data_IF_479817498176
#
_entry.id   IF_479817498176
#
_cell.length_a   1.000
_cell.length_b   1.000
_cell.length_c   1.000
_cell.angle_alpha   90.00
_cell.angle_beta   90.00
_cell.angle_gamma   90.00
#
_symmetry.space_group_name_H-M   'P 1'
#
loop_
_entity.id
_entity.type
_entity.pdbx_description
1 polymer ?
#
# COMPACT_ATOMS: atom_id res chain seq x y z
N UNK A 1 50.79 13.63 67.60
CA UNK A 1 50.65 13.06 65.88
C UNK A 1 49.51 12.01 65.97
N UNK A 2 48.50 12.32 64.72
CA UNK A 2 47.19 11.73 65.22
C UNK A 2 47.18 10.25 64.79
N UNK A 3 46.94 9.50 65.60
CA UNK A 3 46.89 7.86 65.94
C UNK A 3 45.39 7.89 64.82
N UNK A 4 44.91 7.26 63.56
CA UNK A 4 44.07 6.99 62.66
C UNK A 4 43.53 5.76 63.14
N UNK A 5 42.16 5.45 63.27
CA UNK A 5 41.24 4.53 63.60
C UNK A 5 41.03 3.87 61.89
N UNK A 6 41.32 2.70 62.21
CA UNK A 6 41.04 2.00 60.71
C UNK A 6 39.86 1.02 61.30
N UNK A 7 38.50 1.28 60.87
CA UNK A 7 36.99 0.39 61.00
C UNK A 7 37.09 -0.78 59.86
N UNK A 8 37.55 -1.64 60.51
CA UNK A 8 36.79 -2.96 60.33
C UNK A 8 35.77 -3.90 59.64
N UNK A 9 35.06 -3.39 58.30
CA UNK A 9 33.92 -3.63 58.32
C UNK A 9 33.64 -5.05 58.22
N UNK A 10 33.02 -5.32 58.83
CA UNK A 10 32.68 -7.28 58.75
C UNK A 10 31.75 -6.92 57.64
N UNK A 11 31.66 -7.73 56.63
CA UNK A 11 31.02 -8.48 55.37
C UNK A 11 30.50 -9.58 55.88
N UNK A 12 28.64 -9.82 56.07
CA UNK A 12 28.78 -11.17 56.58
C UNK A 12 28.88 -11.63 54.78
N UNK A 13 29.51 -13.18 55.17
CA UNK A 13 29.26 -14.50 54.67
C UNK A 13 28.11 -14.91 54.25
N UNK A 14 27.67 -14.26 52.84
CA UNK A 14 26.16 -14.93 52.29
C UNK A 14 26.60 -16.71 52.10
N UNK A 15 26.20 -17.20 53.01
CA UNK A 15 25.53 -18.91 53.25
C UNK A 15 24.66 -19.15 51.75
N UNK A 16 25.31 -19.80 50.77
CA UNK A 16 24.54 -20.33 49.62
C UNK A 16 23.56 -21.69 50.11
N UNK A 17 22.43 -21.33 50.58
CA UNK A 17 21.96 -22.37 51.10
C UNK A 17 21.29 -23.36 50.03
N UNK A 18 22.92 -24.71 49.49
CA UNK A 18 22.41 -25.50 48.55
C UNK A 18 21.15 -26.35 49.19
N UNK A 19 20.46 -27.15 48.20
CA UNK A 19 19.56 -27.93 48.58
C UNK A 19 19.63 -29.30 47.67
N UNK A 20 19.35 -30.23 48.54
CA UNK A 20 19.49 -31.69 48.45
C UNK A 20 18.19 -32.33 48.46
N UNK A 21 17.69 -32.53 47.75
CA UNK A 21 15.94 -33.18 47.73
C UNK A 21 16.11 -34.74 46.59
N UNK A 22 15.15 -35.42 47.34
CA UNK A 22 14.90 -36.72 46.49
C UNK A 22 13.44 -36.96 46.65
N UNK A 23 12.90 -37.15 45.63
CA UNK A 23 11.30 -37.70 45.09
C UNK A 23 11.47 -39.14 44.51
N UNK A 24 10.79 -40.19 44.79
CA UNK A 24 10.65 -41.10 44.23
C UNK A 24 9.65 -41.94 43.82
N UNK A 25 9.02 -41.26 42.91
CA UNK A 25 7.47 -42.21 42.19
C UNK A 25 6.34 -40.78 42.50
N UNK A 26 6.89 -39.22 43.42
CA UNK A 26 5.90 -39.18 43.91
C UNK A 26 4.57 -38.31 42.92
N UNK A 27 3.84 -38.02 43.65
CA UNK A 27 2.37 -37.12 42.93
C UNK A 27 2.98 -35.45 42.52
N UNK A 28 2.73 -35.10 41.38
CA UNK A 28 2.86 -33.63 40.94
C UNK A 28 2.43 -32.94 41.96
N UNK A 29 1.33 -33.29 42.32
CA UNK A 29 0.44 -32.36 43.34
C UNK A 29 1.00 -32.31 44.76
N UNK A 30 1.58 -33.35 45.27
CA UNK A 30 2.40 -32.99 46.69
C UNK A 30 4.11 -32.83 45.88
N UNK A 31 4.67 -33.29 45.01
CA UNK A 31 5.80 -32.70 44.78
C UNK A 31 5.35 -31.00 44.41
N UNK A 32 4.46 -30.05 43.73
CA UNK A 32 4.45 -29.02 43.34
C UNK A 32 4.23 -28.14 44.65
N UNK A 33 3.62 -28.66 46.23
CA UNK A 33 3.50 -28.54 47.32
C UNK A 33 5.18 -28.12 47.88
N UNK A 34 5.55 -28.99 47.73
CA UNK A 34 6.89 -29.09 48.80
C UNK A 34 7.85 -28.05 48.06
N UNK A 35 7.50 -28.11 46.22
CA UNK A 35 8.75 -27.13 45.52
C UNK A 35 8.62 -25.72 45.72
N UNK A 36 7.11 -25.77 45.46
CA UNK A 36 6.83 -23.66 45.14
C UNK A 36 6.43 -23.55 46.47
N UNK A 37 5.44 -24.54 47.61
CA UNK A 37 5.32 -23.35 48.47
C UNK A 37 6.44 -23.48 49.58
N UNK A 38 7.15 -24.61 49.71
CA UNK A 38 7.70 -24.52 51.11
C UNK A 38 9.13 -23.82 50.51
N UNK A 39 10.21 -24.49 49.85
CA UNK A 39 11.26 -24.15 49.27
C UNK A 39 11.22 -22.79 48.34
N UNK A 40 10.03 -22.93 47.00
CA UNK A 40 10.75 -21.78 46.51
C UNK A 40 9.81 -20.56 47.17
N UNK A 41 8.89 -20.98 47.91
CA UNK A 41 7.66 -19.45 48.48
C UNK A 41 7.04 -18.99 47.71
N UNK A 42 6.51 -19.70 46.79
CA UNK A 42 5.88 -18.80 44.96
C UNK A 42 4.61 -19.28 45.37
N UNK A 43 3.38 -18.15 44.54
CA UNK A 43 2.41 -19.27 44.43
C UNK A 43 2.22 -19.95 43.18
N UNK A 44 1.36 -21.08 43.22
CA UNK A 44 1.38 -21.98 42.01
C UNK A 44 -0.33 -22.46 41.61
N UNK A 45 -0.56 -22.65 40.42
CA UNK A 45 -1.32 -23.13 40.09
C UNK A 45 -1.49 -24.50 38.93
N UNK A 46 -1.50 -25.91 39.63
CA UNK A 46 -1.57 -27.16 38.81
C UNK A 46 -3.08 -27.10 38.09
N UNK A 47 -2.72 -27.41 36.42
CA UNK A 47 -4.14 -27.50 35.49
C UNK A 47 -4.62 -28.88 35.81
N UNK A 48 -5.69 -29.25 35.10
CA UNK A 48 -6.36 -30.80 36.03
C UNK A 48 -5.85 -31.52 35.23
N UNK A 49 -5.93 -32.84 35.63
CA UNK A 49 -5.30 -34.08 35.15
C UNK A 49 -3.77 -33.77 35.36
N UNK A 50 -3.11 -33.48 35.54
CA UNK A 50 -1.99 -33.17 35.88
C UNK A 50 -1.34 -33.59 37.43
N UNK A 51 -2.14 -32.86 38.58
CA UNK A 51 -1.52 -33.09 40.09
C UNK A 51 -1.47 -34.44 40.18
N UNK A 52 -2.47 -35.58 39.84
CA UNK A 52 -2.09 -37.05 39.65
C UNK A 52 -1.07 -37.80 38.92
N UNK A 53 -0.52 -37.00 37.91
CA UNK A 53 1.10 -37.88 37.13
C UNK A 53 1.78 -38.16 38.62
N UNK A 54 2.94 -39.01 38.69
CA UNK A 54 3.68 -39.13 39.24
C UNK A 54 5.18 -39.00 38.88
N UNK A 55 6.38 -38.53 39.41
CA UNK A 55 7.44 -38.01 38.45
C UNK A 55 8.30 -38.45 40.02
N UNK A 56 9.32 -38.67 39.64
CA UNK A 56 11.06 -39.06 39.98
C UNK A 56 11.72 -37.75 39.75
N UNK A 57 12.30 -37.30 40.91
CA UNK A 57 13.38 -35.95 40.66
C UNK A 57 14.15 -36.27 42.05
N UNK A 58 15.72 -36.17 41.41
CA UNK A 58 16.82 -36.49 42.38
C UNK A 58 17.64 -34.98 42.38
N UNK A 59 17.75 -33.91 42.93
CA UNK A 59 18.79 -32.52 43.14
C UNK A 59 19.63 -33.18 43.94
N UNK A 60 20.78 -32.64 43.30
CA UNK A 60 21.65 -32.50 44.53
C UNK A 60 23.08 -31.05 44.55
N UNK A 61 22.51 -30.65 45.97
CA UNK A 61 23.61 -29.76 45.53
C UNK A 61 22.99 -28.51 44.84
N UNK A 62 21.84 -28.40 44.97
CA UNK A 62 21.31 -27.24 43.88
C UNK A 62 21.16 -25.90 44.84
N UNK A 63 21.93 -24.61 44.09
CA UNK A 63 21.33 -23.30 44.81
C UNK A 63 20.12 -22.96 44.58
N UNK A 64 19.48 -22.41 45.85
CA UNK A 64 17.94 -22.27 45.55
C UNK A 64 17.67 -21.42 44.39
N UNK A 65 18.20 -20.50 44.40
CA UNK A 65 17.97 -20.16 43.11
C UNK A 65 17.40 -20.43 42.21
N UNK A 66 18.30 -21.52 41.50
CA UNK A 66 17.97 -21.97 40.61
C UNK A 66 17.55 -23.25 40.17
N UNK A 67 16.56 -23.83 41.71
CA UNK A 67 15.60 -24.95 42.54
C UNK A 67 14.49 -25.34 40.81
N UNK A 68 13.79 -23.72 41.17
CA UNK A 68 12.82 -23.95 40.02
C UNK A 68 12.96 -23.81 38.65
N UNK A 69 14.37 -23.88 38.07
CA UNK A 69 14.94 -23.59 37.21
C UNK A 69 15.16 -25.06 37.18
N UNK A 70 15.89 -25.85 37.77
CA UNK A 70 16.19 -27.30 37.77
C UNK A 70 14.88 -27.56 37.90
N UNK A 71 13.76 -27.83 38.31
CA UNK A 71 12.75 -28.70 38.94
C UNK A 71 11.71 -28.65 37.09
N UNK A 72 11.52 -26.79 36.64
CA UNK A 72 11.11 -26.91 35.32
C UNK A 72 11.36 -27.72 34.50
N UNK A 73 12.58 -28.11 34.12
CA UNK A 73 13.28 -28.93 33.26
C UNK A 73 13.56 -30.91 33.41
N UNK A 74 13.14 -31.03 34.90
CA UNK A 74 13.28 -32.19 35.06
C UNK A 74 11.68 -32.84 34.64
N UNK A 75 10.42 -31.47 35.33
CA UNK A 75 9.47 -32.09 34.67
C UNK A 75 8.66 -31.89 33.29
N UNK A 76 9.81 -30.93 32.23
CA UNK A 76 9.77 -30.51 31.33
C UNK A 76 10.33 -32.68 30.54
N UNK A 77 10.95 -33.23 31.44
CA UNK A 77 11.54 -34.53 30.73
C UNK A 77 9.79 -35.69 30.97
N UNK A 78 9.05 -35.26 31.68
CA UNK A 78 7.98 -36.33 32.00
C UNK A 78 6.75 -35.42 31.03
N UNK A 79 6.98 -34.74 30.27
CA UNK A 79 5.77 -34.27 29.61
C UNK A 79 4.75 -33.08 30.30
N UNK A 80 5.47 -32.20 31.33
CA UNK A 80 5.13 -31.46 32.65
C UNK A 80 5.87 -30.06 31.94
N UNK A 81 4.65 -29.12 31.33
CA UNK A 81 5.67 -27.41 31.91
C UNK A 81 5.43 -26.81 33.06
N UNK A 82 6.04 -26.18 33.04
CA UNK A 82 6.64 -24.91 34.65
C UNK A 82 6.85 -23.30 34.18
N UNK A 83 5.94 -23.19 33.94
CA UNK A 83 5.93 -21.37 33.55
C UNK A 83 5.57 -20.82 34.40
N UNK A 84 6.38 -19.42 34.42
CA UNK A 84 6.43 -18.86 35.38
C UNK A 84 5.50 -17.24 34.63
N UNK A 85 4.11 -16.80 35.18
CA UNK A 85 3.98 -15.48 34.28
C UNK A 85 3.68 -14.51 35.73
N UNK A 86 3.98 -13.34 35.85
CA UNK A 86 3.46 -12.49 37.12
C UNK A 86 3.96 -12.77 38.21
N UNK A 87 4.85 -13.80 38.55
CA UNK A 87 5.41 -14.32 39.71
C UNK A 87 4.48 -15.36 40.33
N UNK A 88 3.66 -15.75 39.53
CA UNK A 88 3.44 -17.37 39.49
C UNK A 88 3.45 -18.70 38.84
N UNK A 89 3.41 -19.49 39.30
CA UNK A 89 3.75 -20.82 38.43
C UNK A 89 3.33 -21.65 38.13
N UNK A 90 2.38 -21.65 36.67
CA UNK A 90 1.55 -22.80 36.24
C UNK A 90 2.76 -23.54 35.88
N UNK A 91 1.66 -24.90 36.15
CA UNK A 91 2.11 -26.06 36.12
C UNK A 91 1.24 -27.47 35.07
N UNK A 92 1.36 -27.34 34.26
CA UNK A 92 0.22 -27.97 33.22
C UNK A 92 1.04 -28.91 31.95
N UNK A 93 0.25 -29.85 31.31
CA UNK A 93 0.94 -30.62 29.94
C UNK A 93 2.17 -29.62 29.41
N UNK A 94 2.89 -30.32 29.14
CA UNK A 94 4.04 -29.55 27.98
C UNK A 94 3.37 -29.21 26.68
N UNK A 95 2.82 -28.05 26.22
CA UNK A 95 2.37 -27.32 25.03
C UNK A 95 3.30 -27.44 24.06
N UNK A 96 3.79 -28.35 23.52
CA UNK A 96 4.83 -28.54 22.13
C UNK A 96 3.72 -27.02 20.93
N UNK A 97 4.40 -26.47 20.62
CA UNK A 97 4.06 -25.55 19.88
C UNK A 97 3.63 -26.43 18.49
N UNK A 98 2.70 -26.58 17.39
CA UNK A 98 1.98 -26.78 17.07
C UNK A 98 2.97 -25.75 15.55
N UNK A 99 3.00 -26.57 14.48
CA UNK A 99 3.31 -25.97 13.44
C UNK A 99 2.39 -25.81 11.94
N UNK A 100 2.11 -24.84 11.84
CA UNK A 100 1.03 -24.38 10.76
C UNK A 100 1.71 -23.81 9.98
N UNK A 101 1.39 -24.54 8.38
CA UNK A 101 1.70 -24.46 7.00
C UNK A 101 0.76 -24.09 6.12
N UNK A 102 0.90 -22.55 5.81
CA UNK A 102 -0.43 -22.22 4.82
C UNK A 102 0.25 -22.14 4.01
N UNK A 103 -0.68 -22.38 2.49
CA UNK A 103 -0.22 -21.70 1.49
C UNK A 103 -1.33 -20.79 0.86
N UNK A 104 -0.79 -19.17 1.13
CA UNK A 104 -1.98 -18.57 0.29
C UNK A 104 -1.83 -19.06 -1.15
N UNK A 105 -3.84 -18.40 -1.55
CA UNK A 105 -4.47 -18.66 -2.66
C UNK A 105 -4.44 -17.57 -3.81
N UNK A 106 -4.28 -16.50 -3.11
CA UNK A 106 -5.37 -14.93 -3.58
C UNK A 106 -4.05 -14.24 -3.16
N UNK A 107 -3.64 -14.01 -1.84
CA UNK A 107 -2.83 -12.44 -1.14
C UNK A 107 -1.45 -13.14 -1.32
N UNK A 108 -0.37 -12.15 -1.60
CA UNK A 108 0.87 -13.03 -1.45
C UNK A 108 1.30 -12.86 0.41
N UNK A 109 2.38 -13.60 0.95
CA UNK A 109 2.88 -13.53 2.43
C UNK A 109 3.06 -12.83 2.83
N UNK A 110 3.67 -11.53 2.17
CA UNK A 110 3.92 -10.37 2.43
C UNK A 110 2.83 -9.54 3.42
N UNK A 111 1.62 -9.58 2.71
CA UNK A 111 0.47 -9.06 3.10
C UNK A 111 -0.20 -9.76 4.47
N UNK A 112 -0.42 -11.04 4.36
CA UNK A 112 -0.65 -11.97 5.56
C UNK A 112 0.25 -11.95 6.66
N UNK A 113 1.31 -11.39 6.58
CA UNK A 113 2.77 -11.78 7.83
C UNK A 113 2.30 -10.41 8.63
N UNK A 114 2.10 -9.41 8.16
CA UNK A 114 1.34 -7.80 8.55
C UNK A 114 0.32 -8.75 9.50
N UNK A 115 -0.98 -9.25 9.02
CA UNK A 115 -1.72 -9.48 9.74
C UNK A 115 -1.39 -10.80 10.65
N UNK A 116 -0.72 -11.63 10.84
CA UNK A 116 -0.18 -12.54 11.25
C UNK A 116 0.43 -12.08 12.68
N UNK A 117 1.27 -11.26 12.31
CA UNK A 117 2.33 -10.43 13.08
C UNK A 117 1.28 -9.82 14.49
N UNK A 118 0.11 -9.48 13.98
CA UNK A 118 -0.71 -9.00 15.16
C UNK A 118 -1.83 -9.35 15.94
N UNK A 119 -2.03 -10.41 15.08
CA UNK A 119 -3.19 -11.44 15.56
C UNK A 119 -2.50 -12.55 16.30
N UNK A 120 -1.32 -13.07 15.75
CA UNK A 120 -0.43 -13.89 17.01
C UNK A 120 0.50 -13.41 17.70
N UNK A 121 0.84 -12.68 18.62
CA UNK A 121 2.23 -12.16 18.72
C UNK A 121 3.52 -12.97 19.04
N UNK A 122 3.01 -14.07 19.63
CA UNK A 122 3.92 -14.78 20.04
C UNK A 122 3.84 -16.17 18.87
N UNK A 123 3.58 -15.75 17.83
CA UNK A 123 4.24 -16.55 16.41
C UNK A 123 5.67 -16.54 16.39
N UNK A 124 6.22 -17.61 16.45
CA UNK A 124 7.22 -17.74 15.74
C UNK A 124 7.69 -17.99 14.24
N UNK A 125 8.27 -17.16 13.41
CA UNK A 125 8.15 -17.21 11.98
C UNK A 125 9.08 -17.97 11.41
N UNK A 126 8.98 -19.01 11.12
CA UNK A 126 9.84 -19.88 10.26
C UNK A 126 10.41 -19.54 9.08
N UNK A 127 10.64 -17.82 8.85
CA UNK A 127 11.50 -17.58 7.43
C UNK A 127 12.67 -18.18 6.97
N UNK A 128 12.20 -19.21 5.91
CA UNK A 128 13.71 -19.99 5.09
C UNK A 128 14.55 -18.60 4.83
N UNK A 129 15.86 -18.52 5.02
CA UNK A 129 16.76 -17.91 4.54
C UNK A 129 16.78 -18.17 3.25
N UNK A 130 16.00 -17.53 2.18
CA UNK A 130 16.72 -17.33 0.67
C UNK A 130 17.82 -16.32 0.68
N UNK A 131 19.08 -17.05 0.81
CA UNK A 131 20.22 -16.31 0.76
C UNK A 131 20.08 -15.65 -0.92
N UNK A 132 20.08 -14.38 -1.37
CA UNK A 132 19.45 -13.66 -2.20
C UNK A 132 20.62 -13.69 -2.95
N UNK A 133 21.46 -14.23 -4.23
CA UNK A 133 22.79 -14.05 -4.71
C UNK A 133 21.99 -12.20 -4.95
N UNK A 134 22.92 -11.74 -4.95
CA UNK A 134 23.27 -10.08 -5.29
C UNK A 134 23.89 -10.63 -7.21
N UNK A 135 22.80 -10.52 -8.07
CA UNK A 135 23.43 -10.41 -9.23
C UNK A 135 23.70 -8.51 -9.58
N UNK A 136 25.36 -8.74 -8.84
CA UNK A 136 25.51 -7.15 -9.69
C UNK A 136 24.52 -7.44 -11.20
N UNK A 137 24.29 -6.64 -11.26
CA UNK A 137 23.65 -5.87 -12.57
C UNK A 137 24.45 -4.88 -13.11
N UNK A 138 25.75 -5.31 -13.52
CA UNK A 138 26.53 -4.80 -14.65
C UNK A 138 25.68 -3.55 -14.80
N UNK A 139 25.20 -2.10 -14.80
CA UNK A 139 24.97 -1.32 -15.66
C UNK A 139 25.56 -0.12 -15.52
N UNK A 140 26.18 0.31 -16.76
CA UNK A 140 27.05 1.36 -17.17
C UNK A 140 26.75 2.56 -16.44
N UNK A 141 27.69 3.37 -16.37
CA UNK A 141 27.99 4.60 -15.67
C UNK A 141 26.81 5.68 -16.27
N UNK A 142 26.31 7.02 -15.58
CA UNK A 142 26.00 7.72 -16.57
C UNK A 142 27.52 8.88 -16.56
N UNK A 143 27.46 9.65 -17.49
CA UNK A 143 28.09 10.80 -17.50
C UNK A 143 27.34 11.91 -16.96
N UNK A 144 27.47 12.83 -16.34
CA UNK A 144 27.35 14.18 -16.17
C UNK A 144 26.32 15.23 -16.79
N UNK A 145 25.71 15.59 -16.42
CA UNK A 145 24.99 16.47 -14.69
C UNK A 145 24.01 17.49 -14.62
N UNK A 146 23.88 17.44 -13.85
CA UNK A 146 22.48 18.84 -13.42
C UNK A 146 21.48 18.29 -12.55
N UNK A 147 21.82 19.11 -10.85
CA UNK A 147 21.20 19.21 -9.59
C UNK A 147 20.00 18.21 -9.69
N UNK A 148 19.95 16.81 -9.34
CA UNK A 148 18.83 16.53 -8.25
C UNK A 148 19.51 16.35 -6.58
N UNK A 149 18.05 17.00 -6.13
CA UNK A 149 17.66 17.10 -4.86
C UNK A 149 17.87 15.52 -4.24
N UNK A 150 18.75 15.20 -3.19
CA UNK A 150 19.12 14.03 -2.78
C UNK A 150 17.61 13.27 -1.75
N UNK A 151 16.96 12.17 -2.27
CA UNK A 151 15.98 11.54 -1.15
C UNK A 151 16.63 10.85 -0.08
N UNK A 152 16.37 11.71 1.33
CA UNK A 152 16.90 11.13 2.39
C UNK A 152 16.18 9.63 2.36
N UNK A 153 16.67 8.69 1.73
CA UNK A 153 16.74 6.99 1.84
C UNK A 153 17.16 6.85 3.31
N UNK A 154 16.39 6.47 4.07
CA UNK A 154 16.26 5.51 5.31
C UNK A 154 16.50 4.10 4.74
N UNK A 155 17.37 3.48 4.92
CA UNK A 155 17.22 2.12 4.68
C UNK A 155 16.59 1.33 5.28
N UNK A 156 14.72 1.46 4.90
CA UNK A 156 14.14 0.63 5.24
C UNK A 156 14.85 -1.05 4.73
N UNK A 157 15.24 -1.71 5.61
CA UNK A 157 15.49 -3.17 5.10
C UNK A 157 14.32 -3.59 5.08
N UNK A 158 13.87 -3.76 3.77
CA UNK A 158 12.61 -4.64 3.05
C UNK A 158 13.24 -5.93 3.51
N UNK A 159 13.32 -6.36 4.50
CA UNK A 159 13.44 -7.81 4.31
C UNK A 159 12.39 -8.82 3.41
N UNK A 160 12.54 -9.14 2.23
CA UNK A 160 11.47 -10.35 1.67
C UNK A 160 11.72 -11.30 2.26
N UNK A 161 10.89 -11.54 2.80
CA UNK A 161 10.31 -12.61 3.80
C UNK A 161 10.07 -13.71 3.06
N UNK A 162 11.26 -14.12 2.25
CA UNK A 162 10.41 -15.76 1.95
C UNK A 162 10.65 -15.72 1.01
N UNK A 163 11.33 -16.53 -0.50
CA UNK A 163 10.93 -16.61 -1.93
C UNK A 163 9.72 -18.23 -1.63
N UNK A 164 9.58 -18.49 -0.61
CA UNK A 164 8.52 -19.91 -0.18
C UNK A 164 6.85 -18.79 -0.44
N UNK A 165 6.57 -19.16 -1.62
CA UNK A 165 4.98 -18.75 -1.38
C UNK A 165 3.99 -19.78 -0.23
N UNK A 166 4.64 -20.05 1.25
CA UNK A 166 3.88 -20.61 1.90
C UNK A 166 4.47 -20.16 3.26
N UNK A 167 3.48 -19.48 4.31
CA UNK A 167 4.00 -19.69 5.68
C UNK A 167 3.73 -20.32 6.28
N UNK A 168 5.06 -20.44 7.02
CA UNK A 168 5.09 -21.24 8.53
C UNK A 168 5.43 -21.02 9.63
N UNK A 169 4.44 -21.20 10.27
CA UNK A 169 4.30 -20.41 11.71
C UNK A 169 4.41 -21.72 12.85
N UNK A 170 5.09 -21.84 14.07
CA UNK A 170 5.25 -22.48 14.95
C UNK A 170 4.26 -21.51 16.13
N UNK A 171 3.19 -21.79 16.53
CA UNK A 171 2.28 -21.35 17.11
C UNK A 171 1.70 -22.71 18.70
N UNK A 172 1.32 -22.00 20.07
CA UNK A 172 0.66 -22.25 21.14
C UNK A 172 -0.71 -23.17 20.37
N UNK A 173 -0.94 -24.57 20.94
CA UNK A 173 -2.11 -25.59 19.70
C UNK A 173 -3.38 -24.15 20.28
N UNK A 174 -3.88 -23.33 20.54
CA UNK A 174 -5.09 -22.69 20.58
C UNK A 174 -5.14 -21.52 19.38
N UNK A 175 -4.00 -21.08 19.47
CA UNK A 175 -3.53 -20.27 18.29
C UNK A 175 -3.14 -20.78 16.78
N UNK A 176 -2.63 -21.67 17.25
CA UNK A 176 -2.70 -22.95 15.64
C UNK A 176 -4.03 -23.02 15.26
N UNK A 177 -5.28 -23.69 16.11
CA UNK A 177 -6.32 -23.98 15.36
C UNK A 177 -6.99 -22.41 15.21
N UNK A 178 -6.80 -21.48 15.70
CA UNK A 178 -7.39 -20.06 15.60
C UNK A 178 -6.77 -20.27 14.08
N UNK A 179 -5.52 -19.89 13.66
CA UNK A 179 -4.71 -19.07 12.79
C UNK A 179 -5.37 -20.90 11.37
N UNK A 180 -5.29 -21.93 11.49
CA UNK A 180 -5.96 -22.64 10.66
C UNK A 180 -7.47 -22.35 10.09
N UNK A 181 -8.04 -21.52 10.70
CA UNK A 181 -9.82 -21.43 10.54
C UNK A 181 -9.80 -19.36 10.16
N UNK A 182 -8.53 -18.32 10.80
CA UNK A 182 -8.63 -17.51 10.14
C UNK A 182 -8.17 -17.05 8.50
N UNK A 183 -7.04 -17.87 8.39
CA UNK A 183 -6.14 -18.00 7.11
C UNK A 183 -7.09 -18.12 5.70
N UNK A 184 -8.27 -19.18 5.95
CA UNK A 184 -9.20 -19.36 4.57
C UNK A 184 -10.22 -18.14 4.63
N UNK A 185 -10.69 -17.32 5.72
CA UNK A 185 -11.43 -16.03 5.85
C UNK A 185 -10.70 -15.11 5.20
N UNK A 186 -9.36 -14.87 5.69
CA UNK A 186 -8.73 -13.62 4.92
C UNK A 186 -8.10 -13.45 3.29
N UNK A 187 -7.31 -14.67 3.43
CA UNK A 187 -7.43 -15.40 1.73
C UNK A 187 -8.34 -15.22 0.93
N UNK A 188 -8.91 -14.11 0.85
CA UNK A 188 -9.84 -14.11 -0.37
C UNK A 188 -9.34 -13.66 -1.80
N UNK A 189 -9.93 -13.68 -2.76
CA UNK A 189 -9.70 -13.07 -3.82
C UNK A 189 -9.70 -11.57 -4.03
N UNK A 190 -8.84 -11.50 -4.39
CA UNK A 190 -9.14 -9.31 -4.83
C UNK A 190 -9.69 -9.56 -6.12
N UNK A 191 -11.20 -8.56 -5.91
CA UNK A 191 -11.68 -7.98 -6.63
C UNK A 191 -11.18 -7.20 -7.91
N UNK A 192 -11.23 -7.70 -9.00
CA UNK A 192 -10.87 -7.10 -10.24
C UNK A 192 -12.13 -6.21 -11.44
N UNK A 193 -11.47 -5.08 -11.61
CA UNK A 193 -11.89 -3.55 -11.85
C UNK A 193 -11.72 -3.72 -13.73
N UNK A 194 -12.72 -3.53 -14.48
CA UNK A 194 -12.03 -2.82 -15.50
C UNK A 194 -12.44 -1.52 -15.58
N UNK A 195 -11.42 -0.47 -16.14
CA UNK A 195 -11.55 1.05 -16.25
C UNK A 195 -11.31 1.43 -17.23
N UNK A 196 -12.33 2.42 -17.15
CA UNK A 196 -12.37 3.18 -18.61
C UNK A 196 -12.87 4.11 -18.98
N UNK A 197 -11.67 5.07 -19.46
CA UNK A 197 -12.18 6.56 -19.70
C UNK A 197 -11.91 7.11 -21.10
N UNK A 198 -12.48 8.34 -21.27
CA UNK A 198 -12.66 9.17 -22.19
C UNK A 198 -12.08 10.75 -21.85
N UNK A 199 -11.17 11.07 -22.33
CA UNK A 199 -10.61 12.53 -22.10
C UNK A 199 -10.91 13.43 -23.32
N UNK A 200 -11.72 14.14 -23.54
CA UNK A 200 -12.31 15.62 -23.83
C UNK A 200 -11.52 16.45 -23.91
N UNK A 201 -11.62 17.21 -24.93
CA UNK A 201 -10.70 18.81 -25.22
C UNK A 201 -12.49 19.22 -25.28
N UNK A 202 -13.01 20.43 -24.68
CA UNK A 202 -13.77 21.30 -24.87
C UNK A 202 -13.84 22.43 -24.74
N UNK A 203 -14.24 22.90 -26.05
CA UNK A 203 -14.52 24.43 -26.30
C UNK A 203 -15.71 25.00 -25.61
N UNK A 204 -15.44 25.77 -24.34
CA UNK A 204 -17.01 26.36 -24.51
C UNK A 204 -16.70 28.37 -24.43
N UNK A 205 -18.08 28.96 -24.27
CA UNK A 205 -18.26 30.12 -24.18
C UNK A 205 -18.92 30.82 -23.07
N UNK A 206 -18.80 32.16 -22.80
CA UNK A 206 -19.74 32.96 -21.95
C UNK A 206 -21.49 32.67 -21.64
N UNK A 207 -21.74 32.24 -23.02
CA UNK A 207 -22.99 31.61 -22.90
C UNK A 207 -23.47 30.22 -22.44
N UNK A 208 -22.58 29.19 -22.94
CA UNK A 208 -22.35 27.76 -22.70
C UNK A 208 -23.01 27.36 -20.83
N UNK A 209 -21.66 28.06 -20.10
CA UNK A 209 -21.10 27.62 -19.24
C UNK A 209 -20.33 26.44 -18.91
N UNK A 210 -20.00 25.65 -17.55
CA UNK A 210 -18.85 25.01 -17.36
C UNK A 210 -19.09 24.04 -18.86
N UNK A 211 -18.11 22.79 -18.80
CA UNK A 211 -17.97 21.80 -20.21
C UNK A 211 -19.22 20.43 -19.30
N UNK A 212 -19.18 20.37 -17.85
CA UNK A 212 -20.01 19.23 -17.05
C UNK A 212 -21.66 19.37 -17.29
N UNK A 213 -21.95 21.10 -17.08
CA UNK A 213 -23.50 21.96 -17.78
C UNK A 213 -23.35 21.27 -18.93
N UNK A 214 -22.83 21.93 -19.97
CA UNK A 214 -22.65 21.74 -21.09
C UNK A 214 -22.72 19.93 -21.69
N UNK A 215 -22.11 19.20 -21.02
CA UNK A 215 -22.27 17.77 -21.17
C UNK A 215 -23.55 17.19 -20.40
N UNK A 216 -24.05 17.62 -19.52
CA UNK A 216 -25.03 17.35 -18.66
C UNK A 216 -26.42 17.56 -19.29
N UNK A 217 -26.23 18.81 -19.92
CA UNK A 217 -27.65 19.22 -20.65
C UNK A 217 -27.98 18.45 -22.18
N UNK A 218 -26.63 18.09 -23.29
CA UNK A 218 -26.41 17.17 -23.97
C UNK A 218 -27.02 15.48 -23.78
N UNK A 219 -26.44 15.49 -22.60
CA UNK A 219 -26.56 13.80 -22.36
C UNK A 219 -28.16 13.89 -22.00
N UNK A 220 -28.76 14.60 -20.97
CA UNK A 220 -29.92 14.71 -20.74
C UNK A 220 -30.83 14.58 -21.73
N UNK A 221 -30.45 15.97 -22.30
CA UNK A 221 -31.72 15.95 -23.69
C UNK A 221 -31.41 14.72 -24.51
N UNK A 222 -30.55 14.33 -25.00
CA UNK A 222 -30.56 13.00 -25.71
C UNK A 222 -30.54 11.75 -25.33
N UNK A 223 -30.98 11.31 -24.03
CA UNK A 223 -30.79 10.23 -23.54
C UNK A 223 -32.34 10.21 -22.46
N UNK A 224 -32.51 11.07 -22.25
CA UNK A 224 -33.84 11.04 -21.20
C UNK A 224 -33.91 11.38 -20.02
N UNK A 225 -31.97 11.20 -19.36
CA UNK A 225 -31.63 10.73 -18.29
C UNK A 225 -31.99 11.94 -17.53
N UNK A 226 -32.40 13.01 -17.57
CA UNK A 226 -32.99 14.18 -16.67
C UNK A 226 -34.30 14.19 -16.45
N UNK A 227 -35.26 13.11 -16.84
CA UNK A 227 -36.77 12.92 -16.58
C UNK A 227 -37.05 11.79 -16.04
N UNK A 228 -36.07 10.81 -15.60
CA UNK A 228 -35.84 9.45 -15.02
C UNK A 228 -35.28 9.83 -13.74
N UNK A 229 -34.49 10.14 -13.51
CA UNK A 229 -33.54 10.11 -12.25
C UNK A 229 -32.19 9.85 -12.63
N UNK A 230 -31.74 10.05 -13.74
CA UNK A 230 -30.75 9.92 -14.08
C UNK A 230 -29.59 10.06 -13.73
N UNK A 231 -29.64 11.28 -13.19
CA UNK A 231 -28.13 12.15 -12.01
C UNK A 231 -28.20 12.12 -11.11
N UNK A 232 -27.11 11.48 -10.57
CA UNK A 232 -26.99 10.82 -9.11
C UNK A 232 -26.71 12.34 -8.44
N UNK A 233 -25.60 12.33 -8.68
CA UNK A 233 -24.81 13.83 -8.17
C UNK A 233 -24.84 14.97 -8.67
N UNK A 234 -24.05 16.30 -8.78
CA UNK A 234 -24.43 17.12 -9.63
C UNK A 234 -22.79 18.03 -8.78
N UNK A 235 -21.98 18.66 -9.18
CA UNK A 235 -21.07 19.85 -8.38
C UNK A 235 -20.82 20.84 -9.89
N UNK A 236 -19.73 21.32 -9.62
CA UNK A 236 -19.25 22.03 -10.64
C UNK A 236 -18.50 21.92 -11.22
N UNK A 237 -17.46 20.79 -10.54
CA UNK A 237 -16.37 19.99 -11.29
C UNK A 237 -17.19 18.77 -11.84
N UNK A 238 -17.97 18.13 -11.15
CA UNK A 238 -18.54 16.72 -12.03
C UNK A 238 -19.81 16.37 -11.66
N UNK A 239 -20.23 15.41 -12.86
CA UNK A 239 -21.31 14.62 -12.30
C UNK A 239 -21.64 13.21 -12.75
N UNK A 240 -22.40 12.98 -12.00
CA UNK A 240 -22.71 11.43 -12.61
C UNK A 240 -23.82 11.05 -12.61
N UNK A 241 -24.11 9.65 -13.55
CA UNK A 241 -25.16 8.99 -14.28
C UNK A 241 -25.35 7.92 -13.85
N UNK A 242 -26.75 7.06 -13.77
CA UNK A 242 -26.78 5.79 -13.81
C UNK A 242 -27.61 5.38 -14.75
N UNK A 243 -27.69 3.93 -14.94
CA UNK A 243 -27.63 3.51 -16.30
C UNK A 243 -27.33 4.03 -17.47
N UNK A 244 -26.52 4.66 -17.47
CA UNK A 244 -25.78 5.36 -18.64
C UNK A 244 -24.38 4.16 -18.61
N UNK A 245 -24.10 4.12 -20.42
CA UNK A 245 -22.76 3.34 -20.52
C UNK A 245 -21.75 4.44 -21.02
N UNK A 246 -20.14 4.06 -21.02
CA UNK A 246 -19.40 5.22 -20.75
C UNK A 246 -19.70 5.70 -22.67
N UNK A 247 -19.74 4.50 -22.85
CA UNK A 247 -20.15 4.27 -24.85
C UNK A 247 -21.31 5.04 -25.08
N UNK A 248 -22.61 5.36 -24.50
CA UNK A 248 -24.00 6.35 -24.79
C UNK A 248 -23.40 7.50 -24.41
N UNK A 249 -22.61 7.86 -23.40
CA UNK A 249 -22.37 9.07 -23.04
C UNK A 249 -21.88 9.81 -24.31
N UNK A 250 -20.55 8.89 -24.25
CA UNK A 250 -19.36 9.25 -25.60
C UNK A 250 -20.02 9.67 -26.81
N UNK A 251 -20.87 8.43 -27.58
CA UNK A 251 -21.53 8.72 -28.77
C UNK A 251 -22.48 10.50 -28.18
N UNK A 252 -22.79 10.88 -27.47
CA UNK A 252 -23.55 11.83 -27.45
C UNK A 252 -22.41 12.83 -27.62
N UNK A 253 -21.66 12.95 -26.43
CA UNK A 253 -20.93 13.86 -27.01
C UNK A 253 -20.12 14.09 -28.05
N UNK A 254 -20.12 12.88 -28.60
CA UNK A 254 -18.95 13.29 -30.36
C UNK A 254 -19.89 13.51 -31.41
N UNK A 255 -21.05 13.88 -30.64
CA UNK A 255 -22.19 14.01 -31.98
C UNK A 255 -21.70 15.93 -31.79
N UNK A 256 -21.32 16.29 -31.04
CA UNK A 256 -21.43 18.45 -30.47
C UNK A 256 -20.02 18.62 -30.89
N UNK A 257 -19.88 19.17 -32.15
CA UNK A 257 -18.55 19.45 -32.19
C UNK A 257 -17.62 20.73 -31.29
N UNK A 258 -18.28 20.64 -30.31
CA UNK A 258 -17.73 21.20 -28.98
C UNK A 258 -16.59 20.24 -28.35
N UNK A 259 -16.72 19.11 -28.56
CA UNK A 259 -16.19 18.10 -27.78
C UNK A 259 -15.24 17.15 -29.29
N UNK A 260 -13.97 17.29 -28.69
CA UNK A 260 -13.05 16.71 -29.68
C UNK A 260 -12.15 15.64 -28.43
N UNK A 261 -12.84 14.04 -28.93
CA UNK A 261 -11.92 13.22 -28.20
C UNK A 261 -10.61 13.07 -28.20
N UNK A 262 -9.47 13.30 -27.08
CA UNK A 262 -8.12 13.19 -26.98
C UNK A 262 -7.73 12.13 -27.09
N UNK A 263 -8.76 11.05 -26.12
CA UNK A 263 -7.61 9.43 -26.12
C UNK A 263 -9.20 8.33 -25.26
N UNK A 264 -9.11 7.27 -25.30
CA UNK A 264 -10.05 6.43 -24.60
C UNK A 264 -8.92 5.38 -24.00
N UNK A 265 -8.33 5.27 -23.04
CA UNK A 265 -7.61 4.42 -22.26
C UNK A 265 -8.88 3.33 -21.49
N UNK A 266 -8.28 2.34 -21.48
CA UNK A 266 -8.62 0.98 -20.83
C UNK A 266 -7.98 -0.03 -20.20
N UNK A 267 -8.28 0.34 -18.99
CA UNK A 267 -7.27 -1.03 -17.85
C UNK A 267 -8.26 -2.08 -17.70
N UNK A 268 -7.65 -3.27 -17.09
CA UNK A 268 -8.02 -4.29 -15.88
C UNK A 268 -7.27 -4.21 -14.82
N UNK A 269 -7.97 -4.25 -13.58
CA UNK A 269 -6.71 -3.57 -12.50
C UNK A 269 -7.47 -4.71 -11.38
N UNK A 270 -6.80 -4.93 -10.33
CA UNK A 270 -7.22 -5.28 -9.19
C UNK A 270 -7.32 -4.55 -8.14
N UNK A 271 -8.22 -4.67 -7.37
CA UNK A 271 -8.42 -3.87 -5.87
C UNK A 271 -6.83 -3.45 -5.33
N UNK A 272 -6.78 -2.54 -4.56
CA UNK A 272 -5.37 -2.11 -4.09
C UNK A 272 -4.16 -2.48 -5.22
N UNK A 273 -4.02 -2.86 -6.39
CA UNK A 273 -3.12 -2.09 -7.64
C UNK A 273 -3.05 -1.56 -8.41
N UNK A 274 -2.16 -1.47 -8.75
CA UNK A 274 -1.60 -0.15 -9.90
C UNK A 274 -1.61 -0.53 -11.73
N UNK A 275 -2.49 0.56 -12.37
CA UNK A 275 -2.41 -0.03 -13.65
C UNK A 275 -1.86 1.34 -14.02
N UNK A 276 -1.14 0.76 -14.98
CA UNK A 276 -0.71 1.84 -16.52
C UNK A 276 -0.84 1.92 -17.95
N UNK A 277 -1.39 2.58 -18.31
CA UNK A 277 -1.50 2.81 -20.05
C UNK A 277 -0.69 3.71 -20.71
N UNK A 278 0.22 3.54 -21.44
CA UNK A 278 1.22 4.83 -21.96
C UNK A 278 0.93 4.76 -23.52
N UNK A 279 0.98 5.45 -24.35
CA UNK A 279 1.24 5.64 -26.15
C UNK A 279 1.26 6.46 -26.34
N UNK A 280 2.31 6.79 -27.16
CA UNK A 280 3.10 7.67 -27.53
C UNK A 280 4.26 7.97 -28.39
N UNK A 281 4.59 8.78 -29.00
CA UNK A 281 6.25 8.81 -29.70
C UNK A 281 7.69 9.48 -28.99
N UNK A 282 8.60 9.56 -29.43
CA UNK A 282 9.87 10.32 -28.68
C UNK A 282 9.87 11.22 -29.98
N UNK A 283 10.40 12.50 -29.42
CA UNK A 283 10.57 14.04 -30.78
C UNK A 283 12.22 14.45 -29.77
N UNK A 284 12.72 14.02 -31.04
CA UNK A 284 14.10 14.74 -30.46
C UNK A 284 14.10 16.50 -30.61
N UNK A 285 14.44 16.84 -29.27
CA UNK A 285 14.53 18.26 -29.16
C UNK A 285 16.18 18.73 -29.08
N UNK A 286 15.96 20.19 -29.46
CA UNK A 286 17.82 21.09 -29.11
C UNK A 286 18.13 20.79 -27.91
N UNK A 287 19.06 20.18 -27.09
CA UNK A 287 19.49 20.26 -25.53
C UNK A 287 20.48 21.57 -25.82
N UNK A 288 21.53 21.48 -24.65
CA UNK A 288 22.24 22.56 -24.56
C UNK A 288 23.32 22.37 -25.72
N UNK A 289 24.30 23.57 -26.16
CA UNK A 289 25.22 23.97 -26.94
C UNK A 289 26.54 24.16 -25.77
N UNK A 290 27.48 23.47 -26.41
CA UNK A 290 28.52 23.31 -25.81
C UNK A 290 29.94 23.77 -26.78
N UNK A 291 30.62 25.30 -26.33
CA UNK A 291 31.41 25.64 -27.05
C UNK A 291 32.74 25.44 -26.93
N UNK A 292 33.72 24.65 -27.42
CA UNK A 292 34.96 24.67 -28.03
C UNK A 292 36.09 25.09 -28.99
N UNK A 293 37.40 25.09 -28.25
CA UNK A 293 38.00 25.89 -29.61
C UNK A 293 38.08 25.29 -30.80
N UNK A 294 37.61 24.03 -31.13
CA UNK A 294 37.03 23.79 -32.79
C UNK A 294 35.92 23.61 -33.00
N UNK A 295 34.87 24.10 -32.34
CA UNK A 295 33.73 24.91 -32.79
C UNK A 295 32.29 24.52 -31.73
N UNK A 296 31.04 24.75 -32.06
CA UNK A 296 30.11 24.74 -31.45
C UNK A 296 29.64 23.20 -31.40
N UNK A 297 29.23 22.08 -30.05
CA UNK A 297 28.29 21.31 -30.18
C UNK A 297 26.81 21.39 -30.03
N UNK A 298 25.93 20.73 -30.39
CA UNK A 298 24.61 20.40 -29.99
C UNK A 298 24.52 19.53 -29.64
N UNK A 299 23.59 19.44 -28.40
CA UNK A 299 23.33 18.22 -27.97
C UNK A 299 21.92 18.14 -28.73
N UNK A 300 21.41 16.56 -28.35
CA UNK A 300 20.18 16.26 -28.97
C UNK A 300 19.24 15.57 -27.67
N UNK A 301 18.20 16.06 -27.23
CA UNK A 301 17.36 15.27 -26.06
C UNK A 301 16.27 15.16 -26.40
N UNK A 302 15.97 13.55 -26.31
CA UNK A 302 14.47 13.10 -26.60
C UNK A 302 13.73 13.04 -25.80
N UNK A 303 12.22 13.56 -26.07
CA UNK A 303 10.84 14.34 -25.18
C UNK A 303 9.98 13.38 -25.71
N UNK A 304 9.51 12.47 -24.45
CA UNK A 304 8.46 11.50 -24.96
C UNK A 304 6.92 12.64 -24.98
N UNK A 305 6.03 11.71 -25.78
CA UNK A 305 4.61 12.57 -25.66
C UNK A 305 3.66 11.76 -26.23
N UNK A 306 2.35 11.78 -25.14
CA UNK A 306 1.45 10.89 -25.74
C UNK A 306 0.46 10.96 -24.86
N UNK A 307 -0.12 9.74 -24.70
CA UNK A 307 -1.38 9.71 -23.47
C UNK A 307 -0.92 8.79 -22.61
N UNK A 308 -0.77 9.22 -21.11
CA UNK A 308 -0.52 8.23 -20.02
C UNK A 308 -2.05 8.02 -19.00
N UNK A 309 -2.24 6.64 -18.69
CA UNK A 309 -3.29 7.07 -17.88
C UNK A 309 -2.94 5.88 -16.88
N UNK A 310 -2.93 6.82 -15.18
CA UNK A 310 -2.27 5.51 -14.29
C UNK A 310 -3.53 5.69 -13.64
N UNK A 311 -3.82 4.38 -13.04
CA UNK A 311 -5.55 4.37 -12.25
C UNK A 311 -4.80 3.45 -10.98
N UNK A 312 -4.99 3.69 -9.81
CA UNK A 312 -5.20 2.98 -8.91
C UNK A 312 -6.95 3.00 -8.26
N UNK A 313 -7.19 1.47 -7.92
CA UNK A 313 -8.45 1.56 -7.17
C UNK A 313 -8.54 0.65 -5.97
N UNK A 314 -9.34 1.10 -5.16
CA UNK A 314 -9.74 0.43 -3.79
C UNK A 314 -10.98 -0.03 -3.90
N UNK A 315 -11.52 -1.60 -3.85
CA UNK A 315 -12.88 -1.72 -3.32
C UNK A 315 -12.96 -1.57 -2.25
N UNK A 316 -14.10 -1.01 -1.78
CA UNK A 316 -15.05 -1.14 -0.13
C UNK A 316 -16.38 -0.99 -0.05
N UNK A 317 -16.83 -1.39 1.15
CA UNK A 317 -18.59 -1.35 1.02
C UNK A 317 -19.07 -0.75 0.44
N UNK A 318 -18.88 0.77 0.47
CA UNK A 318 -19.13 1.64 -0.28
C UNK A 318 -19.52 2.01 -1.80
N UNK A 319 -18.26 1.08 -2.13
CA UNK A 319 -18.05 1.67 -3.52
C UNK A 319 -16.71 1.27 -4.16
N UNK A 320 -15.95 2.43 -4.80
CA UNK A 320 -14.48 1.92 -5.09
C UNK A 320 -13.94 3.43 -5.32
N UNK A 321 -13.07 3.68 -4.60
CA UNK A 321 -12.02 4.76 -4.62
C UNK A 321 -11.19 4.77 -5.58
N UNK A 322 -10.72 5.88 -6.25
CA UNK A 322 -10.17 5.77 -7.69
C UNK A 322 -9.04 6.76 -7.22
N UNK A 323 -7.80 6.49 -7.29
CA UNK A 323 -6.65 7.64 -7.82
C UNK A 323 -6.53 7.69 -9.57
N UNK A 324 -6.71 8.63 -10.05
CA UNK A 324 -6.54 8.75 -11.19
C UNK A 324 -5.42 9.96 -11.67
N UNK A 325 -4.41 9.31 -12.53
CA UNK A 325 -4.03 10.26 -12.89
C UNK A 325 -3.47 10.49 -14.80
N UNK A 326 -4.10 11.33 -15.22
CA UNK A 326 -3.91 11.45 -17.12
C UNK A 326 -3.30 12.58 -17.33
N UNK A 327 -2.51 11.82 -18.29
CA UNK A 327 -1.55 13.03 -19.04
C UNK A 327 -2.10 13.04 -20.58
N UNK A 328 -2.17 14.05 -21.16
CA UNK A 328 -2.11 13.99 -22.98
C UNK A 328 -0.84 14.80 -22.92
N UNK A 329 -0.44 14.64 -24.28
CA UNK A 329 0.85 15.24 -24.40
C UNK A 329 1.31 15.25 -26.03
N UNK A 330 1.37 16.27 -26.42
CA UNK A 330 1.64 16.77 -27.89
C UNK A 330 2.87 17.19 -28.38
N UNK A 331 3.06 16.99 -29.21
CA UNK A 331 4.18 18.51 -30.04
C UNK A 331 3.73 18.88 -30.99
N UNK A 332 3.97 20.38 -30.96
CA UNK A 332 3.52 21.49 -32.60
C UNK A 332 4.78 22.21 -32.87
N UNK A 333 5.09 22.64 -33.78
CA UNK A 333 5.46 23.60 -34.62
C UNK A 333 6.02 25.00 -33.40
N UNK A 334 6.65 24.83 -33.39
CA UNK A 334 7.25 26.54 -32.48
C UNK A 334 7.20 27.73 -33.55
N UNK A 335 6.16 28.23 -33.27
CA UNK A 335 5.95 29.90 -33.94
C UNK A 335 6.34 30.89 -33.50
N UNK A 336 6.49 31.01 -32.13
CA UNK A 336 7.05 31.98 -31.48
C UNK A 336 8.39 32.82 -31.08
N UNK A 337 8.91 31.68 -32.23
CA UNK A 337 10.77 31.76 -31.46
C UNK A 337 10.93 31.54 -33.08
N UNK A 338 12.63 32.08 -33.60
CA UNK A 338 13.28 31.23 -34.48
C UNK A 338 13.98 30.02 -34.14
N UNK A 339 13.66 29.32 -33.19
CA UNK A 339 14.15 28.22 -32.42
C UNK A 339 13.36 26.95 -33.53
N UNK A 340 14.48 26.37 -34.33
CA UNK A 340 13.96 24.99 -35.00
C UNK A 340 13.90 24.22 -33.74
N UNK A 341 13.41 23.75 -32.91
CA UNK A 341 12.75 22.70 -31.36
C UNK A 341 11.09 22.56 -31.65
N UNK A 342 10.14 21.89 -31.83
CA UNK A 342 9.06 21.65 -31.52
C UNK A 342 8.81 22.35 -29.71
N UNK A 343 7.51 22.73 -29.81
CA UNK A 343 7.09 23.23 -28.72
C UNK A 343 6.04 21.78 -28.18
N UNK A 344 6.30 21.36 -26.81
CA UNK A 344 5.83 20.50 -26.14
C UNK A 344 4.20 21.00 -25.54
N UNK A 345 2.95 20.76 -25.60
CA UNK A 345 1.60 20.64 -25.35
C UNK A 345 1.68 19.50 -24.29
N UNK A 346 1.27 20.07 -23.12
CA UNK A 346 0.72 19.21 -22.15
C UNK A 346 -0.33 19.75 -21.09
N UNK A 347 -0.98 18.19 -21.42
CA UNK A 347 -2.34 18.37 -20.31
C UNK A 347 -1.98 17.41 -19.42
N UNK A 348 -2.60 17.88 -17.73
CA UNK A 348 -2.33 16.69 -16.63
C UNK A 348 -3.86 16.86 -15.99
N UNK A 349 -4.45 15.62 -15.35
CA UNK A 349 -5.39 15.67 -14.66
C UNK A 349 -5.29 14.99 -13.34
N UNK A 350 -5.27 15.05 -12.63
CA UNK A 350 -4.77 14.17 -10.72
C UNK A 350 -5.92 14.61 -10.15
N UNK A 351 -6.78 13.23 -9.85
CA UNK A 351 -7.95 13.44 -9.06
C UNK A 351 -8.20 12.19 -8.25
N UNK A 352 -8.54 12.03 -7.24
CA UNK A 352 -9.29 11.16 -6.69
C UNK A 352 -10.75 11.30 -5.90
N UNK A 353 -11.75 10.01 -6.22
CA UNK A 353 -13.00 9.76 -6.39
C UNK A 353 -13.48 8.78 -5.90
N UNK A 354 -14.53 8.48 -5.15
CA UNK A 354 -15.42 7.05 -5.17
C UNK A 354 -16.80 6.73 -5.98
N UNK A 355 -16.17 5.96 -6.69
CA UNK A 355 -17.69 5.75 -7.76
C UNK A 355 -18.36 4.76 -7.43
N UNK A 356 -19.59 4.12 -7.86
CA UNK A 356 -20.24 2.97 -7.57
C UNK A 356 -19.68 1.98 -8.97
N UNK A 357 -19.39 0.94 -8.78
CA UNK A 357 -19.40 -0.38 -10.40
C UNK A 357 -20.77 0.22 -10.78
N UNK A 358 -20.51 0.12 -12.39
CA UNK A 358 -21.40 0.78 -13.43
C UNK A 358 -22.07 2.34 -13.68
N UNK A 359 -21.70 2.78 -12.70
CA UNK A 359 -21.89 4.13 -13.15
C UNK A 359 -21.32 5.00 -13.82
N UNK A 360 -21.41 5.75 -14.32
CA UNK A 360 -20.67 6.96 -15.42
C UNK A 360 -20.35 8.01 -15.10
N UNK A 361 -19.05 8.72 -14.92
CA UNK A 361 -18.95 9.80 -14.18
C UNK A 361 -18.12 10.50 -15.32
N UNK A 362 -18.84 11.58 -15.01
CA UNK A 362 -18.26 13.41 -15.95
C UNK A 362 -17.09 13.94 -14.72
N UNK A 363 -16.01 14.64 -15.05
CA UNK A 363 -15.53 15.10 -14.33
C UNK A 363 -14.39 16.36 -15.27
N UNK A 364 -14.80 17.58 -14.94
CA UNK A 364 -13.98 18.46 -15.88
C UNK A 364 -12.71 18.83 -14.90
N UNK A 365 -12.03 18.85 -15.74
CA UNK A 365 -10.12 19.42 -15.55
C UNK A 365 -10.25 21.25 -15.56
N UNK A 366 -8.85 21.56 -15.02
CA UNK A 366 -8.57 22.96 -15.15
C UNK A 366 -8.94 24.13 -16.47
N UNK A 367 -9.13 25.05 -16.65
CA UNK A 367 -9.20 26.35 -17.60
C UNK A 367 -8.05 26.92 -18.03
N UNK A 368 -8.42 26.65 -19.31
CA UNK A 368 -7.47 27.46 -19.99
C UNK A 368 -8.28 28.74 -21.17
N UNK A 369 -7.68 29.59 -20.96
CA UNK A 369 -8.97 30.91 -21.29
C UNK A 369 -7.60 31.26 -23.00
N UNK A 370 -8.41 31.33 -24.00
CA UNK A 370 -7.53 31.62 -25.10
C UNK A 370 -8.42 32.83 -25.69
N UNK A 371 -8.05 34.07 -25.69
CA UNK A 371 -9.02 35.59 -26.09
C UNK A 371 -8.59 35.54 -27.44
N UNK A 372 -9.27 35.97 -28.53
CA UNK A 372 -9.43 35.64 -29.83
C UNK A 372 -9.94 37.29 -29.93
N UNK A 373 -9.40 38.52 -30.59
CA UNK A 373 -9.36 39.78 -30.75
C UNK A 373 -9.59 39.89 -32.60
N UNK A 374 -10.52 40.02 -32.98
CA UNK A 374 -10.33 40.73 -34.77
C UNK A 374 -11.41 41.90 -35.06
N UNK A 375 -10.55 42.86 -35.02
CA UNK A 375 -11.15 43.85 -35.69
C UNK A 375 -11.43 43.99 -37.02
N UNK A 376 -12.68 44.34 -37.47
CA UNK A 376 -13.29 44.52 -38.57
C UNK A 376 -13.25 45.89 -38.50
N UNK A 377 -12.29 46.20 -40.24
CA UNK A 377 -12.25 47.76 -40.70
C UNK A 377 -12.73 47.38 -42.03
N UNK A 378 -13.66 48.09 -42.62
CA UNK A 378 -14.77 48.39 -44.22
C UNK A 378 -13.64 49.39 -44.80
N UNK A 379 -13.09 49.72 -45.65
CA UNK A 379 -13.12 50.97 -45.84
C UNK A 379 -12.16 51.86 -45.25
N UNK A 380 -11.47 51.52 -44.31
CA UNK A 380 -10.92 52.40 -43.51
C UNK A 380 -12.05 52.92 -42.24
N UNK A 381 -13.06 52.20 -42.07
CA UNK A 381 -13.82 52.72 -41.06
C UNK A 381 -13.93 51.69 -40.17
N UNK A 382 -14.10 51.84 -38.59
CA UNK A 382 -14.17 50.79 -37.90
C UNK A 382 -15.71 50.02 -37.16
N UNK A 383 -15.40 49.03 -37.98
CA UNK A 383 -17.44 48.94 -37.73
C UNK A 383 -17.64 47.78 -36.43
N UNK A 384 -16.66 47.82 -35.60
CA UNK A 384 -16.94 47.43 -34.00
C UNK A 384 -15.75 46.18 -34.25
N UNK A 385 -15.40 45.75 -32.45
CA UNK A 385 -14.70 44.91 -32.28
C UNK A 385 -15.56 43.53 -31.93
N UNK A 386 -14.97 42.42 -32.67
CA UNK A 386 -15.62 41.39 -32.02
C UNK A 386 -14.77 40.54 -31.21
N UNK A 387 -15.21 40.47 -29.97
CA UNK A 387 -13.98 39.84 -28.77
C UNK A 387 -15.17 38.60 -28.75
N UNK A 388 -14.39 37.63 -29.26
CA UNK A 388 -14.85 35.77 -28.76
C UNK A 388 -14.23 35.42 -27.98
N UNK A 389 -14.61 35.15 -26.34
CA UNK A 389 -13.74 34.65 -25.74
C UNK A 389 -14.66 33.08 -25.69
N UNK A 390 -13.41 32.41 -25.73
CA UNK A 390 -13.63 30.97 -26.25
C UNK A 390 -12.63 30.30 -25.14
N UNK A 391 -12.82 29.60 -24.26
CA UNK A 391 -12.27 28.45 -23.30
C UNK A 391 -12.26 27.28 -23.51
N UNK A 392 -10.86 26.50 -23.65
CA UNK A 392 -10.71 24.76 -23.68
C UNK A 392 -10.70 24.33 -22.11
N UNK A 393 -11.73 23.77 -21.91
CA UNK A 393 -11.76 22.77 -21.24
C UNK A 393 -11.37 21.13 -21.08
N UNK A 394 -10.31 20.60 -20.06
CA UNK A 394 -10.26 19.07 -20.24
C UNK A 394 -11.85 18.86 -19.42
N UNK A 395 -12.96 17.87 -20.31
CA UNK A 395 -13.05 16.62 -19.58
C UNK A 395 -12.92 15.00 -19.75
N UNK A 396 -13.03 14.44 -18.49
CA UNK A 396 -12.56 13.39 -18.50
C UNK A 396 -14.18 12.52 -17.77
N UNK A 397 -14.38 11.50 -18.67
CA UNK A 397 -15.41 11.03 -18.61
C UNK A 397 -14.75 9.35 -18.22
N UNK A 398 -15.28 8.93 -16.96
CA UNK A 398 -15.17 7.63 -16.62
C UNK A 398 -16.21 6.25 -16.14
N UNK A 399 -16.15 5.16 -16.11
CA UNK A 399 -16.58 4.34 -15.92
C UNK A 399 -16.04 2.80 -15.52
N UNK A 400 -16.44 2.06 -14.37
CA UNK A 400 -15.89 1.56 -13.76
C UNK A 400 -16.71 0.17 -13.59
N UNK A 401 -16.05 -0.84 -14.34
CA UNK A 401 -16.89 -2.06 -13.76
C UNK A 401 -16.64 -2.98 -12.84
N UNK A 402 -17.04 -4.10 -12.37
CA UNK A 402 -16.45 -5.17 -11.34
C UNK A 402 -16.40 -6.08 -12.39
N UNK A 403 -15.61 -7.01 -12.65
CA UNK A 403 -15.62 -8.12 -13.39
C UNK A 403 -15.55 -9.48 -12.50
#
# INVERSE_FOLDING_TARGET
MIRALFLLLLMPLAWADNVSLRFDSVRVDALAKSMFSEVIQRPYVIEDGIGKKTVSVQLQDVPRSSVALTLARVLEASDIEVREDSGIYFIGPRRSDELVIYRPRYRPVADLLELVRQAFPSASLMTGHSVGVTTETQDSEPVNGGEAVKPITRPQATTKAGGLGVLVLRLPPAQARAARELFPLVDTPAQQLYIRAVAYDVSTDKATGTSVDLALSLVGGKLGLQLSGGVLAKSAQAVTFKNATVDAVAKVLDSDSRFRTMSRPAVRVRSGGHARFSVGQEVPTLGGVTTNVGGATQAIVYRSAGVIFDVTPEVRDGGVDLEIKQTISSFQTTETSQLNSPTLNKRELETALTVRPGDVVVLAGLDSEEETGGGRSFFGIPLGRSQADTKRQTLLLLEVQAL
#
